data_IF_900640559572
#
_entry.id   IF_900640559572
#
_cell.length_a   1.000
_cell.length_b   1.000
_cell.length_c   1.000
_cell.angle_alpha   90.00
_cell.angle_beta   90.00
_cell.angle_gamma   90.00
#
_symmetry.space_group_name_H-M   'P 1'
#
loop_
_entity.id
_entity.type
_entity.pdbx_description
1 polymer ?
#
# COMPACT_ATOMS: atom_id res chain seq x y z
N UNK A 1 7.09 -12.58 -1.30
CA UNK A 1 5.67 -10.79 -2.20
C UNK A 1 4.59 -10.47 -1.07
N UNK A 2 4.46 -8.86 -1.32
CA UNK A 2 3.18 -8.49 -0.72
C UNK A 2 2.11 -7.78 -1.10
N UNK A 3 1.07 -8.88 -0.93
CA UNK A 3 -0.48 -8.55 -1.72
C UNK A 3 -1.16 -7.98 -0.83
N UNK A 4 -0.81 -8.08 0.67
CA UNK A 4 -2.08 -7.81 1.81
C UNK A 4 -2.30 -6.39 1.43
N UNK A 5 -3.48 -6.01 1.28
CA UNK A 5 -4.29 -4.85 1.24
C UNK A 5 -4.84 -4.70 2.44
N UNK A 6 -4.25 -3.64 3.35
CA UNK A 6 -4.54 -3.78 4.79
C UNK A 6 -5.14 -2.59 5.04
N UNK A 7 -5.76 -1.82 6.14
CA UNK A 7 -5.97 -0.36 6.54
C UNK A 7 -6.20 -0.45 7.91
N UNK A 8 -5.62 0.22 8.91
CA UNK A 8 -6.18 -0.17 10.14
C UNK A 8 -6.17 1.15 10.19
N UNK A 9 -7.02 1.74 11.40
CA UNK A 9 -7.05 3.25 11.63
C UNK A 9 -7.48 3.28 13.30
N UNK A 10 -6.62 4.05 13.83
CA UNK A 10 -6.46 4.15 15.50
C UNK A 10 -6.66 2.68 15.79
N UNK A 11 -7.15 2.25 16.86
CA UNK A 11 -7.19 0.92 17.63
C UNK A 11 -8.36 0.03 17.88
N UNK A 12 -9.36 0.51 16.47
CA UNK A 12 -11.00 -0.11 16.37
C UNK A 12 -10.79 -0.81 15.16
N UNK A 13 -10.65 0.23 14.04
CA UNK A 13 -11.27 -0.01 12.90
C UNK A 13 -10.57 -0.41 11.70
N UNK A 14 -10.55 -1.79 11.29
CA UNK A 14 -9.54 -2.75 9.78
C UNK A 14 -10.99 -2.58 8.88
N UNK A 15 -9.79 -2.32 7.89
CA UNK A 15 -10.36 -2.69 6.45
C UNK A 15 -9.67 -3.38 5.76
N UNK A 16 -10.03 -4.90 5.38
CA UNK A 16 -9.51 -5.43 4.31
C UNK A 16 -9.91 -6.27 3.03
N UNK A 17 -9.71 -6.58 1.75
CA UNK A 17 -9.80 -6.69 0.96
C UNK A 17 -8.82 -6.70 -0.49
N UNK A 18 -9.55 -6.82 -1.34
CA UNK A 18 -9.07 -6.58 -2.70
C UNK A 18 -8.40 -5.54 -3.20
N UNK A 19 -8.94 -4.01 -2.71
CA UNK A 19 -8.63 -3.24 -3.02
C UNK A 19 -7.11 -2.03 -2.88
N UNK A 20 -6.88 -2.17 -4.01
CA UNK A 20 -5.15 -1.63 -4.08
C UNK A 20 -5.64 -0.28 -3.77
N UNK A 21 -4.54 0.50 -3.33
CA UNK A 21 -4.70 2.05 -3.06
C UNK A 21 -4.59 2.75 -4.10
N UNK A 22 -5.00 2.36 -5.81
CA UNK A 22 -4.64 3.35 -6.78
C UNK A 22 -6.42 3.97 -7.47
N UNK A 23 -5.89 5.13 -7.87
CA UNK A 23 -7.45 5.49 -8.51
C UNK A 23 -8.41 4.34 -9.50
N UNK A 24 -7.44 3.39 -10.04
CA UNK A 24 -8.63 2.37 -10.97
C UNK A 24 -8.72 1.45 -10.09
N UNK A 25 -8.38 1.06 -8.77
CA UNK A 25 -8.92 0.06 -7.49
C UNK A 25 -10.20 0.98 -7.13
N UNK A 26 -9.89 2.32 -6.61
CA UNK A 26 -11.19 3.43 -6.22
C UNK A 26 -11.92 3.81 -7.10
N UNK A 27 -11.92 3.49 -8.34
CA UNK A 27 -12.84 4.11 -9.20
C UNK A 27 -13.71 3.19 -10.20
N UNK A 28 -13.02 2.40 -10.83
CA UNK A 28 -13.21 1.34 -11.63
C UNK A 28 -13.30 -0.36 -11.24
N UNK A 29 -12.86 -0.59 -10.67
CA UNK A 29 -12.56 -2.29 -10.69
C UNK A 29 -13.41 -2.31 -9.72
N UNK A 30 -14.19 -3.33 -9.71
CA UNK A 30 -15.12 -4.11 -9.04
C UNK A 30 -14.42 -5.03 -7.63
N UNK A 31 -14.10 -4.07 -6.51
CA UNK A 31 -13.70 -4.55 -5.19
C UNK A 31 -14.13 -4.89 -4.19
N UNK A 32 -13.98 -6.00 -3.28
CA UNK A 32 -14.81 -6.34 -2.14
C UNK A 32 -14.08 -6.37 -1.16
N UNK A 33 -14.40 -5.34 0.07
CA UNK A 33 -13.65 -5.49 1.23
C UNK A 33 -14.66 -5.54 2.11
N UNK A 34 -13.93 -6.28 3.36
CA UNK A 34 -14.82 -6.20 4.97
C UNK A 34 -14.06 -5.21 5.92
N UNK A 35 -15.15 -4.87 6.65
CA UNK A 35 -14.98 -3.79 7.54
C UNK A 35 -14.80 -4.29 9.03
N UNK A 36 -14.27 -4.56 9.88
CA UNK A 36 -14.56 -4.84 10.81
C UNK A 36 -13.81 -3.94 12.19
N UNK A 37 -14.84 -3.46 13.26
CA UNK A 37 -14.76 -2.54 14.04
C UNK A 37 -14.60 -3.90 15.53
N UNK A 38 -13.09 -4.05 15.68
CA UNK A 38 -12.91 -5.05 16.57
C UNK A 38 -11.49 -4.69 17.45
N UNK A 39 -11.49 -3.88 18.80
CA UNK A 39 -9.43 -3.85 18.95
C UNK A 39 -9.06 -5.11 19.07
N UNK A 40 -9.28 -6.06 19.27
CA UNK A 40 -8.75 -7.43 19.80
C UNK A 40 -8.47 -7.48 18.28
N UNK A 41 -9.21 -7.48 17.07
CA UNK A 41 -8.76 -8.08 15.67
C UNK A 41 -7.45 -6.54 15.33
N UNK A 42 -7.71 -5.63 15.51
CA UNK A 42 -7.08 -4.49 14.82
C UNK A 42 -5.69 -4.60 15.98
N UNK A 43 -5.37 -5.15 17.01
CA UNK A 43 -4.46 -5.09 18.12
C UNK A 43 -3.18 -6.07 17.19
N UNK A 44 -4.25 -7.80 16.97
CA UNK A 44 -3.52 -8.40 16.30
C UNK A 44 -2.77 -8.27 14.95
N UNK A 45 -3.74 -7.26 13.98
CA UNK A 45 -2.84 -6.75 13.04
C UNK A 45 -2.57 -5.92 12.88
N UNK A 46 -2.27 -4.94 14.03
CA UNK A 46 -1.14 -3.66 14.15
C UNK A 46 0.32 -4.90 14.41
N UNK A 47 -0.12 -5.99 15.46
CA UNK A 47 1.44 -6.75 15.47
C UNK A 47 2.29 -7.10 13.91
N UNK A 48 0.99 -7.19 13.05
CA UNK A 48 1.62 -8.31 11.79
C UNK A 48 1.83 -7.00 11.26
N UNK A 49 1.51 -6.35 10.75
CA UNK A 49 2.04 -4.95 10.40
C UNK A 49 3.38 -4.44 10.96
N UNK A 50 3.54 -3.99 12.21
CA UNK A 50 4.68 -4.29 12.73
C UNK A 50 5.94 -4.87 12.13
N UNK A 51 5.19 -6.05 12.30
CA UNK A 51 6.40 -7.61 12.08
C UNK A 51 6.93 -7.06 10.36
N UNK A 52 6.25 -6.55 9.43
CA UNK A 52 6.24 -6.57 8.00
C UNK A 52 7.43 -5.65 8.10
N UNK A 53 7.21 -3.99 8.65
CA UNK A 53 7.84 -2.79 9.14
C UNK A 53 9.19 -3.41 9.31
N UNK A 54 9.32 -4.03 10.34
CA UNK A 54 10.45 -4.03 11.04
C UNK A 54 11.61 -4.83 10.11
N UNK A 55 11.19 -5.85 9.23
CA UNK A 55 11.75 -5.89 7.83
C UNK A 55 12.25 -5.39 6.30
N UNK A 56 11.29 -4.32 6.24
CA UNK A 56 11.08 -3.58 5.33
C UNK A 56 12.05 -2.07 5.31
N UNK A 57 12.07 -1.29 4.53
CA UNK A 57 13.26 -0.51 4.15
C UNK A 57 12.65 0.83 4.09
N UNK A 58 12.91 1.78 4.77
CA UNK A 58 12.43 3.12 4.55
C UNK A 58 12.43 4.23 2.74
N UNK A 59 11.74 4.40 2.52
CA UNK A 59 11.82 4.96 0.95
C UNK A 59 11.10 7.04 1.25
N UNK A 60 12.22 7.10 1.57
CA UNK A 60 12.46 9.21 1.14
C UNK A 60 12.39 10.00 0.40
N UNK A 61 11.71 10.94 0.10
CA UNK A 61 11.84 11.55 -1.16
C UNK A 61 12.93 11.93 -1.39
N UNK A 62 13.99 12.40 -0.47
CA UNK A 62 15.14 12.44 -1.17
C UNK A 62 15.78 11.12 -1.50
N UNK A 63 16.00 10.15 -1.00
CA UNK A 63 16.78 9.02 -1.41
C UNK A 63 15.87 8.59 -3.15
N UNK A 64 14.90 8.95 -3.39
CA UNK A 64 13.81 9.06 -4.51
C UNK A 64 14.95 9.63 -5.58
N UNK A 65 15.25 11.11 -5.26
CA UNK A 65 15.50 12.49 -5.76
C UNK A 65 16.94 12.12 -6.27
N UNK A 66 17.75 11.71 -5.46
CA UNK A 66 19.23 10.80 -5.30
C UNK A 66 19.51 10.00 -6.08
N UNK A 67 18.16 9.36 -7.04
CA UNK A 67 18.79 8.56 -8.19
C UNK A 67 19.05 8.77 -9.42
N UNK A 68 20.07 7.83 -10.24
CA UNK A 68 21.09 8.27 -11.08
C UNK A 68 19.69 8.89 -12.19
N UNK A 69 19.89 9.93 -13.19
CA UNK A 69 19.14 10.10 -13.93
C UNK A 69 18.40 9.58 -15.02
N UNK A 70 19.50 8.39 -15.43
CA UNK A 70 18.57 7.17 -16.50
C UNK A 70 18.03 6.07 -15.64
N UNK A 71 18.01 6.35 -14.48
CA UNK A 71 16.39 5.49 -13.18
C UNK A 71 15.21 6.19 -13.60
N UNK A 72 15.58 7.37 -13.20
CA UNK A 72 14.32 8.63 -13.58
C UNK A 72 13.58 8.58 -14.34
N UNK A 73 14.64 8.86 -15.49
CA UNK A 73 13.90 8.45 -17.17
C UNK A 73 13.19 7.19 -16.81
N UNK A 74 13.26 6.00 -16.83
CA UNK A 74 13.34 4.94 -17.19
C UNK A 74 11.68 4.89 -16.17
N UNK A 75 11.56 5.32 -14.93
CA UNK A 75 10.22 5.33 -14.53
C UNK A 75 9.46 5.96 -14.56
N UNK A 76 9.93 7.61 -15.54
CA UNK A 76 9.16 8.51 -15.83
C UNK A 76 8.40 7.62 -17.17
N UNK A 77 9.34 7.32 -17.68
CA UNK A 77 8.52 6.46 -19.64
C UNK A 77 7.51 5.25 -18.73
N UNK A 78 7.93 4.68 -17.78
CA UNK A 78 6.72 4.03 -17.24
C UNK A 78 5.70 4.50 -17.03
N UNK A 79 5.67 5.34 -15.87
CA UNK A 79 4.12 6.12 -15.66
C UNK A 79 4.08 6.35 -16.66
N UNK A 80 4.07 6.81 -18.17
CA UNK A 80 3.19 7.50 -18.78
C UNK A 80 2.07 6.04 -18.96
N UNK A 81 2.62 5.05 -18.63
CA UNK A 81 1.47 3.42 -18.75
C UNK A 81 0.84 2.88 -17.81
N UNK A 82 0.97 3.87 -16.79
CA UNK A 82 0.13 3.81 -15.62
C UNK A 82 -1.26 3.40 -16.05
N UNK A 83 -2.07 4.03 -16.77
CA UNK A 83 -3.27 4.08 -16.83
C UNK A 83 -3.93 2.03 -17.62
N UNK A 84 -2.63 1.88 -17.94
CA UNK A 84 -2.72 0.74 -18.23
C UNK A 84 -2.15 -0.32 -17.49
N UNK A 85 -1.39 -0.60 -16.55
CA UNK A 85 -0.73 -1.28 -15.74
C UNK A 85 -1.55 -1.03 -14.17
#
# INVERSE_FOLDING_TARGET
FAHTKLLLVDDIYVCLGSTNLDPRSLSLNFELNVEVFSPELNARLHEFAASVLAVSHEVTLENLLSRPLAVRLRNAAAWIFSPYL
#
